data_IF_006792966557
#
_entry.id   IF_006792966557
#
_cell.length_a   1.000
_cell.length_b   1.000
_cell.length_c   1.000
_cell.angle_alpha   90.00
_cell.angle_beta   90.00
_cell.angle_gamma   90.00
#
_symmetry.space_group_name_H-M   'P 1'
#
loop_
_entity.id
_entity.type
_entity.pdbx_description
1 polymer ?
#
# COMPACT_ATOMS: atom_id res chain seq x y z
N UNK A 1 -20.38 3.26 0.86
CA UNK A 1 -20.59 2.27 -0.37
C UNK A 1 -21.97 1.82 0.09
N UNK A 2 -22.59 1.66 -0.98
CA UNK A 2 -24.30 1.02 -1.31
C UNK A 2 -24.37 0.01 -0.57
N UNK A 3 -23.27 -1.30 -0.97
CA UNK A 3 -23.93 -2.45 -0.14
C UNK A 3 -23.43 -2.81 1.56
N UNK A 4 -22.43 -1.78 1.73
CA UNK A 4 -22.40 -1.59 3.11
C UNK A 4 -23.96 -1.38 4.09
N UNK A 5 -23.95 -0.21 3.76
CA UNK A 5 -24.95 0.20 3.99
C UNK A 5 -26.26 -0.73 4.21
N UNK A 6 -26.86 -0.75 2.95
CA UNK A 6 -27.55 -2.37 2.98
C UNK A 6 -27.90 -3.36 3.73
N UNK A 7 -26.26 -4.02 3.73
CA UNK A 7 -25.92 -4.95 4.59
C UNK A 7 -26.26 -4.46 6.51
N UNK A 8 -25.94 -3.66 6.53
CA UNK A 8 -26.06 -2.82 8.00
C UNK A 8 -28.03 -2.40 8.20
N UNK A 9 -27.89 -2.33 7.45
CA UNK A 9 -30.07 -1.67 7.30
C UNK A 9 -30.22 -3.44 7.31
N UNK A 10 -30.33 -4.38 6.77
CA UNK A 10 -30.73 -5.60 7.09
C UNK A 10 -29.99 -6.06 8.41
N UNK A 11 -29.09 -6.52 8.66
CA UNK A 11 -28.74 -6.94 10.09
C UNK A 11 -29.87 -5.97 11.53
N UNK A 12 -29.75 -4.74 11.24
CA UNK A 12 -30.63 -4.00 12.35
C UNK A 12 -32.21 -3.90 12.12
N UNK A 13 -32.64 -4.95 11.02
CA UNK A 13 -34.12 -5.00 10.74
C UNK A 13 -34.64 -6.58 10.94
N UNK A 14 -33.25 -6.91 10.92
CA UNK A 14 -33.51 -8.69 11.28
C UNK A 14 -33.08 -8.97 13.37
N UNK A 15 -32.49 -7.70 13.22
CA UNK A 15 -31.80 -8.35 14.82
C UNK A 15 -32.12 -7.19 15.53
N UNK A 16 -33.58 -6.53 15.67
CA UNK A 16 -33.81 -5.34 16.04
C UNK A 16 -32.68 -5.52 17.89
N UNK A 17 -32.18 -4.56 18.21
CA UNK A 17 -31.49 -4.90 19.87
C UNK A 17 -30.26 -4.56 19.74
N UNK A 18 -29.89 -6.22 19.32
CA UNK A 18 -28.20 -6.85 19.25
C UNK A 18 -27.64 -6.51 18.11
N UNK A 19 -28.28 -5.75 16.47
CA UNK A 19 -28.32 -5.32 15.39
C UNK A 19 -27.72 -4.03 15.84
N UNK A 20 -28.38 -3.28 16.80
CA UNK A 20 -27.73 -1.81 17.28
C UNK A 20 -26.62 -2.04 18.23
N UNK A 21 -26.33 -3.14 18.81
CA UNK A 21 -25.39 -3.34 19.73
C UNK A 21 -23.85 -3.66 18.52
N UNK A 22 -24.02 -4.48 17.37
CA UNK A 22 -23.40 -5.06 16.51
C UNK A 22 -23.20 -3.92 15.75
N UNK A 23 -23.84 -2.44 15.20
CA UNK A 23 -23.65 -1.79 14.87
C UNK A 23 -23.01 -0.53 15.33
N UNK A 24 -23.20 -0.33 16.52
CA UNK A 24 -22.30 0.50 17.18
C UNK A 24 -20.89 0.00 17.59
N UNK A 25 -20.98 -1.15 17.98
CA UNK A 25 -19.26 -2.28 18.27
C UNK A 25 -18.44 -1.90 16.61
N UNK A 26 -19.34 -2.43 15.52
CA UNK A 26 -18.40 -2.68 14.25
C UNK A 26 -19.07 -1.53 13.31
N UNK A 27 -19.79 -1.37 13.11
CA UNK A 27 -21.24 -0.91 12.01
C UNK A 27 -20.48 0.77 12.33
N UNK A 28 -19.78 1.69 13.12
CA UNK A 28 -19.87 2.85 13.45
C UNK A 28 -18.39 3.31 13.06
N UNK A 29 -18.87 4.30 12.24
CA UNK A 29 -16.95 5.28 12.24
C UNK A 29 -16.60 5.81 13.35
N UNK A 30 -17.11 5.50 14.82
CA UNK A 30 -16.52 6.00 15.63
C UNK A 30 -15.05 5.56 16.25
N UNK A 31 -14.88 4.41 16.11
CA UNK A 31 -13.58 4.07 16.37
C UNK A 31 -12.41 3.93 15.06
N UNK A 32 -12.98 4.33 13.99
CA UNK A 32 -11.80 4.85 13.28
C UNK A 32 -11.51 6.16 13.00
N UNK A 33 -12.13 7.10 13.26
CA UNK A 33 -12.00 8.33 13.40
C UNK A 33 -10.90 9.19 13.70
N UNK A 34 -9.81 8.22 14.54
CA UNK A 34 -8.55 8.33 14.64
C UNK A 34 -7.74 7.90 13.91
N UNK A 35 -7.96 6.65 12.83
CA UNK A 35 -7.04 6.20 12.05
C UNK A 35 -7.37 6.63 11.12
N UNK A 36 -9.01 7.53 10.99
CA UNK A 36 -8.83 7.63 9.51
C UNK A 36 -8.15 9.22 9.63
N UNK A 37 -8.46 10.27 10.29
CA UNK A 37 -7.64 11.83 10.78
C UNK A 37 -6.26 11.18 10.33
N UNK A 38 -5.11 10.19 10.68
CA UNK A 38 -3.98 9.90 10.59
C UNK A 38 -3.68 9.17 9.42
N UNK A 39 -4.50 8.66 8.82
CA UNK A 39 -4.36 8.54 7.15
C UNK A 39 -4.46 9.94 5.93
N UNK A 40 -5.76 10.24 6.57
CA UNK A 40 -5.85 12.02 5.83
C UNK A 40 -4.88 12.86 5.98
N UNK A 41 -4.50 12.81 7.35
CA UNK A 41 -3.09 13.73 7.07
C UNK A 41 -1.54 13.08 6.59
N UNK A 42 -1.39 12.02 6.49
CA UNK A 42 -0.67 11.59 5.82
C UNK A 42 -0.93 11.48 4.44
N UNK A 43 -2.31 11.76 3.74
CA UNK A 43 -2.38 11.43 2.48
C UNK A 43 -2.16 13.30 2.06
N UNK A 44 -2.75 14.01 2.85
CA UNK A 44 -2.99 15.49 2.98
C UNK A 44 -0.99 16.10 2.48
N UNK A 45 -0.01 15.79 3.19
CA UNK A 45 0.72 15.92 3.34
C UNK A 45 1.75 15.44 2.08
N UNK A 46 1.30 14.18 1.58
CA UNK A 46 1.90 13.46 0.29
C UNK A 46 1.07 14.57 -0.88
N UNK A 47 0.08 14.98 -0.52
CA UNK A 47 -0.24 15.94 -1.72
C UNK A 47 0.29 17.39 -1.77
N UNK A 48 0.17 17.40 -0.94
CA UNK A 48 0.96 18.85 -0.29
C UNK A 48 2.64 18.93 -1.17
N UNK A 49 3.55 17.63 -0.66
CA UNK A 49 4.61 17.72 -1.19
C UNK A 49 4.58 17.10 -2.58
N UNK A 50 3.64 16.28 -3.17
CA UNK A 50 2.97 15.86 -4.20
C UNK A 50 3.40 17.61 -5.27
N UNK A 51 2.71 18.81 -4.63
CA UNK A 51 2.12 19.61 -5.22
C UNK A 51 3.67 20.45 -5.33
N UNK A 52 4.38 20.52 -4.37
CA UNK A 52 5.52 21.66 -4.17
C UNK A 52 6.48 20.98 -5.27
N UNK A 53 7.02 20.01 -5.43
CA UNK A 53 7.41 18.97 -6.40
C UNK A 53 6.95 19.94 -7.61
N UNK A 54 5.77 19.96 -8.26
CA UNK A 54 5.21 20.36 -9.06
C UNK A 54 5.53 22.12 -9.24
N UNK A 55 5.70 22.57 -8.36
CA UNK A 55 5.90 23.98 -8.83
C UNK A 55 7.27 24.71 -8.96
N UNK A 56 8.81 23.62 -8.63
CA UNK A 56 9.34 23.30 -9.42
C UNK A 56 10.48 23.46 -10.56
N UNK A 57 9.48 23.43 -11.17
CA UNK A 57 10.11 22.87 -12.65
C UNK A 57 9.00 21.63 -13.46
N UNK A 58 7.85 21.24 -12.71
CA UNK A 58 6.92 20.52 -13.36
C UNK A 58 6.41 21.07 -14.97
N UNK A 59 6.23 22.02 -15.03
CA UNK A 59 5.89 22.75 -16.50
C UNK A 59 6.56 21.33 -17.90
N UNK A 60 7.38 20.77 -17.81
CA UNK A 60 8.36 20.00 -18.83
C UNK A 60 7.58 18.49 -18.35
N UNK A 61 6.60 18.29 -17.59
CA UNK A 61 6.75 17.19 -17.14
C UNK A 61 5.16 16.62 -17.54
N UNK A 62 4.67 17.68 -17.73
CA UNK A 62 3.20 17.56 -17.90
C UNK A 62 2.14 18.19 -19.13
N UNK A 63 3.31 17.50 -20.06
CA UNK A 63 2.92 17.99 -21.44
C UNK A 63 1.62 17.13 -22.34
N UNK A 64 1.52 16.34 -22.03
CA UNK A 64 0.21 15.55 -22.60
C UNK A 64 -1.20 15.72 -21.94
N UNK A 65 -1.25 16.65 -23.35
CA UNK A 65 -3.06 16.91 -22.77
C UNK A 65 -3.69 15.81 -22.99
N UNK A 66 -4.83 15.53 -21.97
CA UNK A 66 -5.62 14.24 -22.23
C UNK A 66 -6.39 13.79 -23.24
N UNK A 67 -5.95 12.87 -24.03
CA UNK A 67 -6.63 12.37 -25.41
C UNK A 67 -7.93 11.86 -25.30
N UNK A 68 -8.15 11.30 -24.51
CA UNK A 68 -9.54 10.63 -23.69
C UNK A 68 -10.32 11.18 -22.26
N UNK A 69 -11.63 10.75 -22.49
CA UNK A 69 -12.57 11.22 -21.09
C UNK A 69 -12.02 10.73 -19.90
N UNK A 70 -11.59 9.57 -20.28
CA UNK A 70 -10.41 8.81 -19.04
C UNK A 70 -9.61 9.86 -18.43
N UNK A 71 -8.76 10.23 -19.15
CA UNK A 71 -7.38 10.86 -18.89
C UNK A 71 -7.98 12.18 -18.32
N UNK A 72 -9.04 13.03 -18.85
CA UNK A 72 -9.63 14.35 -18.66
C UNK A 72 -10.35 14.07 -17.32
N UNK A 73 -10.74 12.98 -17.47
CA UNK A 73 -11.66 13.15 -15.86
C UNK A 73 -10.49 12.72 -14.63
N UNK A 74 -9.66 12.12 -14.66
CA UNK A 74 -7.98 12.13 -13.93
C UNK A 74 -7.97 13.16 -13.66
N UNK A 75 -7.03 13.82 -14.64
CA UNK A 75 -6.23 15.05 -14.61
C UNK A 75 -7.22 16.32 -13.44
N UNK A 76 -8.86 16.28 -14.06
CA UNK A 76 -9.78 17.06 -12.86
C UNK A 76 -9.49 16.61 -11.33
N UNK A 77 -9.18 15.12 -11.43
CA UNK A 77 -9.23 14.58 -10.37
C UNK A 77 -7.99 14.78 -9.55
N UNK A 78 -6.86 15.05 -10.02
CA UNK A 78 -5.93 15.70 -9.20
C UNK A 78 -4.70 14.42 -9.50
N UNK A 79 -5.07 13.64 -10.68
CA UNK A 79 -4.31 12.54 -10.76
C UNK A 79 -3.34 12.99 -11.81
N UNK A 80 -2.52 13.47 -12.50
CA UNK A 80 -1.78 14.31 -13.60
C UNK A 80 -1.08 13.03 -14.36
N UNK A 81 -1.40 13.34 -15.82
CA UNK A 81 -0.58 12.86 -16.44
C UNK A 81 0.44 12.76 -17.18
N UNK A 82 1.24 11.50 -17.08
CA UNK A 82 2.98 11.59 -17.04
C UNK A 82 3.22 11.11 -18.62
N UNK A 83 4.41 11.57 -19.16
CA UNK A 83 4.73 11.73 -20.50
C UNK A 83 5.72 10.77 -20.54
N UNK A 84 6.85 10.47 -19.48
CA UNK A 84 8.21 9.94 -18.91
C UNK A 84 7.79 8.83 -18.89
N UNK A 85 6.94 8.22 -19.28
CA UNK A 85 7.26 6.66 -18.83
C UNK A 85 7.26 5.65 -19.34
N UNK A 86 7.93 4.72 -19.26
CA UNK A 86 8.40 3.43 -20.12
C UNK A 86 7.35 2.41 -19.14
N UNK A 87 6.88 1.39 -20.07
CA UNK A 87 5.87 0.44 -19.48
C UNK A 87 6.13 -0.88 -19.92
N UNK A 88 6.68 -2.04 -19.27
CA UNK A 88 7.11 -3.02 -19.40
C UNK A 88 6.04 -3.74 -19.22
N UNK A 89 5.53 -4.89 -20.03
CA UNK A 89 4.26 -5.65 -19.62
C UNK A 89 5.23 -6.96 -19.71
N UNK A 90 4.05 -7.78 -18.45
CA UNK A 90 4.81 -9.30 -18.24
C UNK A 90 3.01 -10.05 -18.56
N UNK A 91 3.81 -11.27 -19.54
CA UNK A 91 2.73 -12.17 -19.05
C UNK A 91 2.50 -12.88 -18.69
N UNK A 92 3.46 -13.39 -17.41
CA UNK A 92 3.55 -14.31 -16.57
C UNK A 92 4.28 -13.51 -15.14
N UNK A 93 3.79 -14.32 -13.95
CA UNK A 93 4.32 -13.77 -13.19
C UNK A 93 5.98 -14.30 -12.93
N UNK A 94 6.14 -15.08 -13.44
CA UNK A 94 7.62 -15.84 -13.63
C UNK A 94 8.83 -14.67 -14.11
N UNK A 95 8.34 -14.15 -14.91
CA UNK A 95 9.23 -13.19 -15.86
C UNK A 95 9.00 -12.01 -15.07
N UNK A 96 7.70 -11.34 -14.57
CA UNK A 96 7.69 -9.94 -13.63
C UNK A 96 8.97 -10.43 -12.51
N UNK A 97 8.87 -11.74 -12.04
CA UNK A 97 9.65 -11.92 -10.66
C UNK A 97 11.47 -11.83 -11.17
N UNK A 98 11.62 -12.58 -12.24
CA UNK A 98 12.99 -12.40 -12.95
C UNK A 98 13.28 -10.89 -13.03
N UNK A 99 13.04 -10.26 -13.93
CA UNK A 99 13.42 -9.03 -14.29
C UNK A 99 12.99 -8.18 -12.31
N UNK A 100 12.08 -8.13 -11.66
CA UNK A 100 12.39 -7.41 -10.49
C UNK A 100 13.70 -8.21 -9.94
N UNK A 101 13.86 -9.41 -9.85
CA UNK A 101 14.98 -9.85 -9.42
C UNK A 101 16.34 -8.94 -9.63
N UNK A 102 16.53 -9.24 -11.20
CA UNK A 102 17.47 -8.72 -11.66
C UNK A 102 17.57 -6.78 -11.52
N UNK A 103 16.79 -6.38 -11.44
CA UNK A 103 16.47 -4.74 -11.32
C UNK A 103 16.80 -4.38 -9.91
N UNK A 104 16.68 -5.60 -8.76
CA UNK A 104 16.52 -5.29 -7.22
C UNK A 104 19.02 -5.34 -7.51
N UNK A 105 19.21 -6.29 -7.86
CA UNK A 105 20.38 -6.55 -8.29
C UNK A 105 21.45 -5.25 -8.57
N UNK A 106 20.82 -4.90 -9.98
CA UNK A 106 21.34 -3.11 -10.12
C UNK A 106 20.86 -2.01 -9.33
N UNK A 107 20.25 -2.10 -8.32
CA UNK A 107 20.18 -1.06 -7.56
C UNK A 107 20.93 -0.90 -6.91
N UNK A 108 21.59 0.75 -6.54
CA UNK A 108 22.53 1.51 -6.39
C UNK A 108 22.52 2.74 -5.59
N UNK A 109 21.46 3.15 -5.35
CA UNK A 109 21.38 4.40 -4.43
C UNK A 109 20.21 3.61 -3.51
N UNK A 110 18.86 3.32 -3.25
CA UNK A 110 17.80 2.84 -2.56
C UNK A 110 16.86 1.75 -3.28
N UNK A 111 16.34 0.85 -2.52
CA UNK A 111 15.18 -0.13 -2.95
C UNK A 111 14.06 0.41 -2.11
N UNK A 112 12.85 1.03 -2.15
CA UNK A 112 11.30 0.91 -1.52
C UNK A 112 10.44 0.47 -2.50
N UNK A 113 10.07 -0.80 -1.49
CA UNK A 113 8.76 -1.67 -1.91
C UNK A 113 7.54 -1.59 -0.90
N UNK A 114 6.83 -1.68 -1.83
CA UNK A 114 5.32 -1.85 -0.89
C UNK A 114 4.54 -3.28 -1.75
N UNK A 115 4.09 -3.88 -0.40
CA UNK A 115 3.51 -5.17 -0.84
C UNK A 115 1.63 -4.98 0.06
N UNK A 116 0.94 -5.58 -0.40
CA UNK A 116 -0.26 -6.18 -0.01
C UNK A 116 -0.43 -7.61 0.76
N UNK A 117 0.51 -8.23 0.33
CA UNK A 117 0.75 -9.94 1.06
C UNK A 117 2.20 -9.49 0.62
N UNK A 118 3.04 -9.89 1.52
CA UNK A 118 3.65 -10.68 1.69
C UNK A 118 4.08 -12.17 2.12
N UNK A 119 4.58 -13.31 1.06
CA UNK A 119 4.28 -14.87 2.18
C UNK A 119 5.89 -15.33 2.20
N UNK A 120 6.29 -15.89 3.30
CA UNK A 120 7.56 -16.91 3.17
C UNK A 120 7.77 -17.82 2.05
N UNK A 121 9.01 -18.20 1.62
CA UNK A 121 8.75 -19.39 0.53
C UNK A 121 10.11 -19.17 -0.16
N UNK A 122 10.42 -19.83 -0.86
CA UNK A 122 11.46 -19.66 -2.28
C UNK A 122 11.62 -18.49 -2.88
N UNK A 123 10.36 -17.55 -3.05
CA UNK A 123 10.79 -16.67 -3.69
C UNK A 123 11.19 -15.15 -2.83
N UNK A 124 10.39 -15.20 -1.95
CA UNK A 124 11.32 -14.19 -0.91
C UNK A 124 12.60 -14.40 -0.63
N UNK A 125 12.35 -15.56 -0.03
CA UNK A 125 13.77 -15.96 0.60
C UNK A 125 15.04 -15.47 -0.52
N UNK A 126 14.53 -15.76 -1.55
CA UNK A 126 16.33 -15.37 -2.77
C UNK A 126 15.87 -13.93 -2.66
N UNK A 127 14.61 -12.88 -2.82
CA UNK A 127 14.92 -11.73 -2.28
C UNK A 127 15.33 -10.59 -1.53
N UNK A 128 14.86 -12.06 -0.09
CA UNK A 128 15.41 -11.66 1.09
C UNK A 128 17.33 -11.28 1.35
N UNK A 129 17.83 -12.56 0.59
CA UNK A 129 19.47 -12.45 0.28
C UNK A 129 19.53 -11.40 -0.23
N UNK A 130 19.01 -10.88 -1.75
CA UNK A 130 19.57 -9.87 -2.41
C UNK A 130 19.91 -8.74 -1.36
N UNK A 131 18.26 -8.63 -0.49
CA UNK A 131 18.20 -7.14 -0.10
C UNK A 131 19.08 -6.96 1.29
N UNK A 132 19.54 -8.31 2.40
CA UNK A 132 20.38 -8.38 2.84
C UNK A 132 21.72 -7.86 2.11
N UNK A 133 22.35 -8.42 0.83
CA UNK A 133 23.44 -7.60 0.49
C UNK A 133 23.83 -6.73 -0.24
N UNK A 134 22.51 -5.91 -0.47
CA UNK A 134 22.35 -4.60 -0.87
C UNK A 134 22.75 -3.44 0.45
N UNK A 135 21.46 -4.05 1.58
CA UNK A 135 21.55 -3.35 3.10
C UNK A 135 23.56 -3.40 3.09
N UNK A 136 24.13 -4.65 3.29
CA UNK A 136 25.45 -4.54 3.28
C UNK A 136 26.16 -3.53 2.99
N UNK A 137 26.09 -3.54 1.34
CA UNK A 137 26.60 -2.51 0.39
C UNK A 137 26.04 -1.21 0.63
N UNK A 138 25.56 -0.56 1.90
CA UNK A 138 25.09 0.19 2.11
C UNK A 138 23.97 1.30 1.75
N UNK A 139 23.12 0.17 1.01
CA UNK A 139 21.42 1.00 0.53
C UNK A 139 20.73 1.28 1.32
N UNK A 140 19.80 2.42 0.87
CA UNK A 140 18.82 2.53 1.99
C UNK A 140 17.84 1.58 1.46
N UNK A 141 17.17 0.88 2.00
CA UNK A 141 16.03 -0.04 2.04
C UNK A 141 14.42 0.01 2.72
N UNK A 142 13.60 0.33 2.50
CA UNK A 142 12.27 0.13 2.95
C UNK A 142 11.19 -0.59 2.18
N UNK A 143 10.92 -1.19 3.32
CA UNK A 143 9.67 -2.17 2.86
C UNK A 143 8.60 -2.06 3.63
N UNK A 144 7.55 -1.34 3.05
CA UNK A 144 6.17 -1.73 3.76
C UNK A 144 5.51 -2.81 3.00
N UNK A 145 4.30 -3.32 3.91
CA UNK A 145 3.58 -4.46 3.59
C UNK A 145 2.07 -4.08 4.47
N UNK A 146 0.89 -4.58 4.14
CA UNK A 146 -0.50 -4.68 4.66
C UNK A 146 -0.52 -5.83 5.70
N UNK A 147 -0.68 -5.38 7.38
CA UNK A 147 -0.28 -6.03 8.00
C UNK A 147 -1.70 -7.73 8.19
N UNK A 148 -3.03 -7.08 7.59
CA UNK A 148 -3.89 -8.37 7.70
C UNK A 148 -3.47 -9.25 6.57
N UNK A 149 -3.30 -8.60 5.34
CA UNK A 149 -2.59 -9.36 3.78
C UNK A 149 -1.31 -10.09 4.26
N UNK A 150 -0.35 -10.22 5.12
CA UNK A 150 0.64 -11.13 5.36
C UNK A 150 0.37 -11.28 6.78
N UNK A 151 -0.64 -11.47 7.96
CA UNK A 151 -0.22 -11.81 9.42
C UNK A 151 -0.38 -13.32 8.99
N UNK A 152 -0.38 -14.30 8.15
CA UNK A 152 -0.79 -15.54 8.39
C UNK A 152 0.38 -16.15 6.99
N UNK A 153 1.16 -14.99 7.01
CA UNK A 153 2.25 -15.92 6.00
C UNK A 153 3.39 -15.36 6.16
N UNK A 154 3.46 -14.18 6.80
CA UNK A 154 4.80 -13.51 6.99
C UNK A 154 5.52 -14.18 8.28
N UNK A 155 6.33 -14.64 8.63
CA UNK A 155 6.73 -14.98 10.42
C UNK A 155 7.49 -13.75 10.63
N UNK A 156 7.47 -13.33 12.27
CA UNK A 156 8.18 -12.50 12.81
C UNK A 156 9.80 -12.98 12.62
N UNK A 157 9.97 -14.11 12.42
CA UNK A 157 11.11 -14.35 11.94
C UNK A 157 12.04 -13.79 10.75
N UNK A 158 11.41 -13.75 10.16
CA UNK A 158 11.72 -13.43 8.58
C UNK A 158 11.67 -11.38 9.01
N UNK A 159 11.05 -10.57 9.55
CA UNK A 159 10.45 -9.95 10.02
C UNK A 159 11.74 -9.25 10.43
N UNK A 160 12.25 -10.18 12.04
CA UNK A 160 13.83 -9.81 12.55
C UNK A 160 14.63 -10.01 11.96
N UNK A 161 14.65 -10.86 11.67
CA UNK A 161 15.94 -11.05 10.19
C UNK A 161 16.28 -9.55 9.52
N UNK A 162 15.21 -9.18 8.54
CA UNK A 162 15.40 -7.89 7.64
C UNK A 162 16.04 -6.89 8.93
N UNK A 163 14.87 -6.60 9.57
CA UNK A 163 15.60 -5.67 10.81
C UNK A 163 16.67 -5.68 10.85
N UNK A 164 17.26 -6.94 12.02
CA UNK A 164 18.61 -7.18 12.24
C UNK A 164 19.85 -6.79 10.98
N UNK A 165 19.24 -7.15 9.57
CA UNK A 165 20.45 -6.72 8.22
C UNK A 165 20.38 -5.49 8.00
N UNK A 166 19.69 -4.12 8.46
CA UNK A 166 19.91 -2.64 8.77
C UNK A 166 18.45 -2.38 7.53
N UNK A 167 17.49 -3.17 7.31
CA UNK A 167 16.17 -3.05 6.23
C UNK A 167 15.14 -2.50 7.33
N UNK A 168 14.70 -1.56 6.80
CA UNK A 168 13.72 -0.63 7.25
C UNK A 168 12.44 -1.43 6.50
N UNK A 169 11.82 -1.98 7.66
CA UNK A 169 10.63 -3.35 7.25
C UNK A 169 9.17 -2.58 8.08
N UNK A 170 8.04 -2.18 7.51
CA UNK A 170 7.30 -1.50 8.62
C UNK A 170 5.85 -2.28 8.22
N UNK A 171 4.38 -2.54 8.76
CA UNK A 171 3.30 -2.61 8.74
C UNK A 171 2.35 -1.61 8.28
N UNK A 172 1.73 -1.68 7.10
CA UNK A 172 0.71 -0.63 7.86
C UNK A 172 -0.43 -1.29 7.48
N UNK A 173 -1.23 -0.14 8.42
CA UNK A 173 -2.17 -0.65 9.63
C UNK A 173 -2.68 -1.89 10.00
N UNK A 174 -1.66 -1.90 10.96
CA UNK A 174 -1.23 -3.16 12.03
C UNK A 174 -2.93 -3.70 12.75
N UNK A 175 -2.98 -4.92 12.86
CA UNK A 175 -4.28 -5.51 12.78
C UNK A 175 -4.43 -5.73 15.15
N UNK A 176 -3.04 -5.28 15.22
CA UNK A 176 -2.91 -5.69 16.60
C UNK A 176 -3.71 -4.79 17.44
N UNK A 177 -4.15 -5.61 18.32
CA UNK A 177 -5.13 -4.78 19.07
C UNK A 177 -6.45 -4.50 19.00
N UNK A 178 -6.97 -3.94 17.74
CA UNK A 178 -8.19 -4.05 17.42
C UNK A 178 -9.20 -4.27 16.29
N UNK A 179 -10.29 -5.57 16.73
CA UNK A 179 -10.65 -6.25 15.76
C UNK A 179 -11.82 -5.56 15.21
N UNK A 180 -11.67 -3.93 15.32
CA UNK A 180 -12.14 -2.85 14.45
C UNK A 180 -11.67 -2.94 13.23
N UNK A 181 -10.20 -3.09 13.06
CA UNK A 181 -9.61 -2.63 11.93
C UNK A 181 -9.32 -3.64 10.63
N UNK A 182 -10.27 -4.53 11.11
CA UNK A 182 -10.44 -5.69 10.07
C UNK A 182 -10.89 -5.32 8.98
N UNK A 183 -11.57 -3.87 8.78
CA UNK A 183 -12.23 -3.31 7.77
C UNK A 183 -11.19 -3.08 6.73
N UNK A 184 -12.07 -3.95 5.50
CA UNK A 184 -11.40 -3.88 3.96
C UNK A 184 -10.71 -2.33 3.34
N UNK A 185 -11.62 -1.38 3.51
CA UNK A 185 -11.93 -0.35 3.26
C UNK A 185 -10.22 0.37 3.33
N UNK A 186 -9.56 0.46 4.39
CA UNK A 186 -8.10 1.10 4.43
C UNK A 186 -6.61 -0.09 4.43
N UNK A 187 -7.16 -0.98 3.57
CA UNK A 187 -5.86 -1.55 3.47
C UNK A 187 -5.20 -1.23 2.25
N UNK A 188 -3.50 -1.81 2.31
CA UNK A 188 -2.76 -1.30 0.91
C UNK A 188 -3.01 -2.85 0.11
N UNK A 189 -3.78 -2.31 -1.10
CA UNK A 189 -4.27 -3.23 -2.09
C UNK A 189 -2.99 -3.11 -2.64
N UNK A 190 -1.72 -2.31 -2.83
CA UNK A 190 -0.58 -2.64 -3.85
C UNK A 190 0.64 -4.06 -3.99
N UNK A 191 0.37 -4.55 -5.53
CA UNK A 191 0.79 -5.76 -5.52
C UNK A 191 2.16 -5.59 -6.14
#
# INVERSE_FOLDING_TARGET
NAAYKLYWMSVLLLFPGVGHLMYFFWGGMLGNRRAHRRIQKAVDAANEYQCGIRGEGAESVFEAEPKNKISKYLAGQGFPLYDNTEISYFDVGEKYLADMTERLRDAKKYIFMSFFIIADGVVWDRMCEILEEKSKAGLRICIMYDDAGSILQLSDSTVVRLKNAGIEIRNFNPVERNYQRLFLNFRNHQK
#
